data_IF_929976496618
#
_entry.id   IF_929976496618
#
_cell.length_a   1.000
_cell.length_b   1.000
_cell.length_c   1.000
_cell.angle_alpha   90.00
_cell.angle_beta   90.00
_cell.angle_gamma   90.00
#
_symmetry.space_group_name_H-M   'P 1'
#
loop_
_entity.id
_entity.type
_entity.pdbx_description
1 polymer ?
#
# COMPACT_ATOMS: atom_id res chain seq x y z
N UNK A 1 6.31 2.45 12.20
CA UNK A 1 5.78 2.96 13.20
C UNK A 1 4.38 3.72 13.10
N UNK A 2 3.72 4.17 13.52
CA UNK A 2 1.91 4.73 13.89
C UNK A 2 0.99 3.67 13.35
N UNK A 3 1.31 2.40 13.15
CA UNK A 3 0.25 1.34 12.71
C UNK A 3 0.18 0.08 13.50
N UNK A 4 -1.12 -0.40 14.22
CA UNK A 4 -1.26 -2.22 14.49
C UNK A 4 -0.20 -1.96 16.13
N UNK A 5 0.27 -2.67 16.31
CA UNK A 5 1.61 -2.54 17.46
C UNK A 5 2.70 -1.84 17.55
N UNK A 6 2.77 -1.33 16.79
CA UNK A 6 4.16 -0.42 16.50
C UNK A 6 3.93 1.30 16.78
N UNK A 7 5.02 1.24 17.68
CA UNK A 7 4.76 2.69 18.33
C UNK A 7 4.35 3.88 17.41
N UNK A 8 3.88 4.54 18.20
CA UNK A 8 3.53 5.44 17.70
C UNK A 8 4.56 6.87 18.25
N UNK A 9 4.48 7.61 16.79
CA UNK A 9 5.20 8.84 16.95
C UNK A 9 5.63 9.80 17.52
N UNK A 10 6.01 10.24 18.25
CA UNK A 10 5.61 11.42 19.05
C UNK A 10 5.67 12.78 18.14
N UNK A 11 6.63 12.98 17.19
CA UNK A 11 6.82 13.76 16.14
C UNK A 11 6.13 13.32 15.19
N UNK A 12 4.61 13.60 14.72
CA UNK A 12 3.90 12.93 13.67
C UNK A 12 4.73 13.36 12.19
N UNK A 13 5.26 14.79 11.84
CA UNK A 13 6.26 14.85 10.43
C UNK A 13 7.14 13.79 10.01
N UNK A 14 7.19 13.05 11.32
CA UNK A 14 8.12 11.99 11.16
C UNK A 14 7.46 10.75 10.48
N UNK A 15 6.09 10.62 9.91
CA UNK A 15 5.23 10.05 9.23
C UNK A 15 5.42 10.08 7.85
N UNK A 16 6.77 9.91 6.76
CA UNK A 16 7.45 10.67 5.75
C UNK A 16 7.86 8.95 5.24
N UNK A 17 7.85 9.21 3.82
CA UNK A 17 8.75 7.74 3.22
C UNK A 17 9.79 7.37 4.04
N UNK A 18 10.88 8.66 3.97
CA UNK A 18 11.96 8.23 4.17
C UNK A 18 12.55 7.72 5.76
N UNK A 19 11.47 7.96 6.51
CA UNK A 19 11.68 7.66 7.72
C UNK A 19 11.05 5.98 7.80
N UNK A 20 10.26 5.83 7.11
CA UNK A 20 9.93 4.61 6.91
C UNK A 20 10.79 3.49 6.42
N UNK A 21 11.77 4.07 5.45
CA UNK A 21 12.59 3.32 5.17
C UNK A 21 13.59 2.74 5.66
N UNK A 22 13.89 3.86 6.49
CA UNK A 22 15.23 4.01 7.72
C UNK A 22 14.27 2.93 8.71
N UNK A 23 13.02 2.59 9.20
CA UNK A 23 12.52 1.60 9.89
C UNK A 23 12.18 0.42 9.25
N UNK A 24 12.49 0.24 8.21
CA UNK A 24 12.23 -1.14 7.31
C UNK A 24 13.72 -1.23 7.46
N UNK A 25 14.96 -1.07 7.15
CA UNK A 25 15.98 -1.33 7.48
C UNK A 25 16.79 -1.29 8.62
N UNK A 26 16.47 -0.60 9.50
CA UNK A 26 16.65 -1.09 10.91
C UNK A 26 16.06 -2.66 11.22
N UNK A 27 14.91 -2.78 11.14
CA UNK A 27 14.01 -4.26 10.91
C UNK A 27 14.63 -5.50 10.71
N UNK A 28 14.97 -5.08 9.38
CA UNK A 28 16.20 -6.25 8.31
C UNK A 28 17.14 -6.51 9.17
N UNK A 29 18.20 -5.61 9.99
CA UNK A 29 19.58 -5.66 10.50
C UNK A 29 19.26 -6.26 12.03
N UNK A 30 18.04 -5.59 13.04
CA UNK A 30 17.21 -6.36 13.85
C UNK A 30 17.06 -7.97 13.62
N UNK A 31 16.41 -8.33 12.65
CA UNK A 31 15.67 -9.60 12.07
C UNK A 31 16.97 -10.51 12.13
N UNK A 32 18.50 -9.59 11.11
CA UNK A 32 19.37 -10.86 10.37
C UNK A 32 18.94 -11.13 9.61
N UNK A 33 17.87 -10.35 8.81
CA UNK A 33 17.57 -11.06 7.18
C UNK A 33 18.61 -10.02 6.42
N UNK A 34 18.84 -10.69 5.40
CA UNK A 34 20.13 -10.41 4.43
C UNK A 34 18.85 -9.88 3.02
N UNK A 35 18.27 -10.50 2.51
CA UNK A 35 17.37 -10.36 1.63
C UNK A 35 15.92 -10.95 1.47
N UNK A 36 15.23 -9.92 0.91
CA UNK A 36 13.33 -9.71 0.99
C UNK A 36 12.90 -9.73 -0.23
N UNK A 37 11.87 -10.25 -0.39
CA UNK A 37 10.75 -10.22 -1.14
C UNK A 37 9.82 -8.98 -0.65
N UNK A 38 9.58 -7.86 -1.24
CA UNK A 38 8.73 -6.68 -0.79
C UNK A 38 7.62 -7.14 -1.44
N UNK A 39 5.79 -7.12 -0.69
CA UNK A 39 5.21 -6.98 -1.37
C UNK A 39 4.05 -5.96 -0.24
N UNK A 40 4.03 -4.90 -1.39
CA UNK A 40 3.62 -3.36 -0.89
C UNK A 40 2.71 -2.73 -1.84
N UNK A 41 1.48 -2.43 -0.58
CA UNK A 41 0.28 -2.21 -1.45
C UNK A 41 0.18 -0.22 -0.91
N UNK A 42 -0.26 0.77 -2.21
CA UNK A 42 0.03 1.93 -2.48
C UNK A 42 1.25 2.41 -1.81
N UNK A 43 1.37 2.89 -0.28
CA UNK A 43 2.10 3.34 0.37
C UNK A 43 3.55 2.95 0.30
N UNK A 44 3.19 1.11 0.47
CA UNK A 44 4.26 -0.11 0.53
C UNK A 44 4.53 -0.18 -0.73
N UNK A 45 4.37 0.28 -1.78
CA UNK A 45 4.40 0.04 -2.94
C UNK A 45 5.68 1.12 -3.24
N UNK A 46 5.20 2.21 -3.09
CA UNK A 46 6.16 3.22 -3.11
C UNK A 46 7.57 2.74 -2.57
N UNK A 47 7.47 2.52 -1.17
CA UNK A 47 8.82 2.25 -0.08
C UNK A 47 9.29 1.06 -1.12
N UNK A 48 8.43 0.13 -1.97
CA UNK A 48 9.41 -1.00 -2.35
C UNK A 48 10.32 -0.63 -3.59
N UNK A 49 9.67 0.98 -4.37
CA UNK A 49 10.35 1.31 -5.30
C UNK A 49 11.63 2.51 -4.68
N UNK A 50 11.64 2.72 -3.37
CA UNK A 50 12.66 3.56 -3.07
C UNK A 50 13.50 2.68 -2.49
N UNK A 51 13.27 0.97 -2.05
CA UNK A 51 14.09 0.73 -0.63
C UNK A 51 15.75 0.54 -1.69
N UNK A 52 16.17 0.13 -2.69
CA UNK A 52 17.34 -0.09 -3.47
C UNK A 52 18.01 0.88 -3.37
N UNK A 53 17.83 2.44 -3.06
CA UNK A 53 18.38 3.25 -3.31
C UNK A 53 19.12 3.53 -1.29
N UNK A 54 18.36 2.73 -0.62
CA UNK A 54 18.65 3.13 0.83
C UNK A 54 19.15 2.19 1.46
N UNK A 55 18.95 0.89 0.93
CA UNK A 55 19.26 -0.39 1.07
C UNK A 55 19.73 -1.42 0.02
N UNK A 56 20.96 -1.17 -0.76
CA UNK A 56 21.14 -1.41 -1.83
C UNK A 56 21.51 -3.04 -1.34
N UNK A 57 20.80 -4.26 -2.39
CA UNK A 57 21.40 -5.81 -2.38
C UNK A 57 20.38 -6.15 -1.86
N UNK A 58 19.39 -5.52 -0.83
CA UNK A 58 18.90 -5.98 0.30
C UNK A 58 17.17 -6.73 -0.24
N UNK A 59 16.91 -6.53 -1.74
CA UNK A 59 15.63 -6.89 -2.28
C UNK A 59 16.37 -8.25 -3.51
N UNK A 60 15.20 -9.10 -3.32
CA UNK A 60 15.39 -10.04 -4.20
C UNK A 60 13.99 -10.26 -5.30
N UNK A 61 13.05 -9.48 -5.05
CA UNK A 61 11.77 -9.06 -6.00
C UNK A 61 10.71 -8.48 -4.90
N UNK A 62 9.94 -7.60 -6.16
CA UNK A 62 8.70 -7.15 -5.43
C UNK A 62 7.23 -7.14 -6.31
N UNK A 63 6.12 -7.48 -5.07
CA UNK A 63 4.75 -7.42 -5.40
C UNK A 63 4.27 -5.86 -5.51
N UNK A 64 4.21 -5.16 -6.55
CA UNK A 64 3.58 -3.83 -6.18
C UNK A 64 2.15 -3.49 -6.60
N UNK A 65 1.25 -3.32 -5.43
CA UNK A 65 0.04 -3.22 -5.71
C UNK A 65 -0.48 -1.58 -5.75
N UNK A 66 -0.82 -1.87 -6.66
CA UNK A 66 -2.17 -0.95 -7.22
C UNK A 66 -1.79 0.67 -7.04
N UNK A 67 0.19 1.18 -7.41
CA UNK A 67 0.39 2.11 -7.38
C UNK A 67 1.90 1.96 -8.41
N UNK A 68 2.23 3.24 -8.77
CA UNK A 68 3.61 3.24 -9.72
C UNK A 68 4.14 4.68 -9.27
N UNK A 69 5.11 4.60 -10.29
CA UNK A 69 5.48 6.33 -10.30
C UNK A 69 4.32 7.53 -10.67
N UNK A 70 3.48 7.14 -11.40
CA UNK A 70 2.86 8.24 -11.18
C UNK A 70 1.41 7.82 -10.83
N UNK A 71 1.10 8.42 -9.90
CA UNK A 71 -0.24 8.88 -9.13
C UNK A 71 -1.15 9.63 -9.90
N UNK A 72 -2.69 8.78 -10.00
CA UNK A 72 -3.57 10.09 -10.61
C UNK A 72 -3.82 10.77 -9.73
N UNK A 73 -4.08 12.27 -9.73
CA UNK A 73 -4.63 13.12 -8.60
C UNK A 73 -5.97 13.18 -7.98
N UNK A 74 -7.21 12.59 -8.85
CA UNK A 74 -8.44 11.93 -8.68
C UNK A 74 -8.37 11.15 -6.97
N UNK A 75 -7.52 10.12 -7.26
CA UNK A 75 -7.34 9.21 -6.79
C UNK A 75 -6.33 10.13 -5.23
N UNK A 76 -5.76 10.57 -5.72
CA UNK A 76 -4.63 10.77 -4.29
C UNK A 76 -5.34 11.75 -3.42
N UNK A 77 -6.29 12.76 -4.12
CA UNK A 77 -7.04 13.88 -3.75
C UNK A 77 -7.96 13.03 -2.42
N UNK A 78 -8.80 12.03 -3.03
CA UNK A 78 -9.31 11.03 -2.26
C UNK A 78 -8.78 10.17 -0.57
N UNK A 79 -7.68 9.66 -1.13
CA UNK A 79 -6.68 8.83 -0.28
C UNK A 79 -6.59 10.02 0.69
N UNK A 80 -6.28 11.38 0.31
CA UNK A 80 -5.62 12.66 1.37
C UNK A 80 -7.09 13.03 2.22
N UNK A 81 -8.49 13.23 1.44
CA UNK A 81 -9.52 13.63 2.60
C UNK A 81 -9.84 12.16 3.74
N UNK A 82 -9.48 10.93 3.30
CA UNK A 82 -10.06 9.53 3.66
C UNK A 82 -8.75 9.87 5.25
N UNK A 83 -7.46 9.67 4.89
CA UNK A 83 -6.55 9.67 5.92
C UNK A 83 -6.60 10.49 6.99
N UNK A 84 -6.82 9.49 8.69
CA UNK A 84 -6.70 10.52 9.73
C UNK A 84 -8.22 10.70 10.01
N UNK A 85 -9.10 9.99 9.21
CA UNK A 85 -10.29 10.42 9.57
C UNK A 85 -11.24 8.71 9.32
N UNK A 86 -11.84 8.79 10.36
CA UNK A 86 -13.08 7.56 10.95
C UNK A 86 -12.82 7.21 12.43
N UNK A 87 -14.45 6.87 12.62
CA UNK A 87 -14.53 6.37 14.28
C UNK A 87 -14.45 7.61 14.94
N UNK A 88 -14.85 7.08 16.41
CA UNK A 88 -14.85 5.77 17.06
C UNK A 88 -16.35 5.47 16.66
N UNK A 89 -16.97 4.01 16.59
CA UNK A 89 -17.69 3.51 16.37
C UNK A 89 -18.29 2.69 17.37
N UNK A 90 -19.26 2.84 17.34
CA UNK A 90 -20.48 2.06 18.28
C UNK A 90 -20.04 0.28 18.18
N UNK A 91 -19.77 -0.05 17.13
CA UNK A 91 -20.01 -1.80 16.68
C UNK A 91 -19.10 -1.85 15.43
N UNK A 92 -18.75 -2.97 15.01
CA UNK A 92 -18.31 -3.41 13.95
C UNK A 92 -19.20 -3.44 12.71
N UNK A 93 -20.14 -3.18 12.77
CA UNK A 93 -21.41 -3.09 11.66
C UNK A 93 -21.56 -1.27 11.26
N UNK A 94 -21.11 -0.89 12.32
CA UNK A 94 -21.16 0.64 12.23
C UNK A 94 -19.42 1.28 11.32
N UNK A 95 -18.58 0.29 11.87
CA UNK A 95 -17.51 0.11 10.91
C UNK A 95 -17.21 0.16 9.84
N UNK A 96 -17.84 -1.19 9.46
CA UNK A 96 -18.24 -1.57 8.10
C UNK A 96 -18.95 -0.69 7.28
N UNK A 97 -19.50 0.02 7.75
CA UNK A 97 -20.82 0.61 6.71
C UNK A 97 -20.13 1.86 6.69
N UNK A 98 -19.65 2.67 7.37
CA UNK A 98 -18.28 4.11 7.10
C UNK A 98 -17.90 3.93 6.31
N UNK A 99 -16.79 2.67 6.41
CA UNK A 99 -15.60 2.32 5.44
C UNK A 99 -16.76 2.22 4.18
N UNK A 100 -17.72 1.59 3.97
CA UNK A 100 -18.07 1.47 2.40
C UNK A 100 -18.97 2.86 2.35
N UNK A 101 -19.02 3.24 2.78
CA UNK A 101 -19.78 4.76 2.76
C UNK A 101 -18.56 5.35 1.83
N UNK A 102 -17.31 5.60 2.56
CA UNK A 102 -16.05 6.43 2.50
C UNK A 102 -15.43 6.18 0.81
N UNK A 103 -15.45 4.65 0.56
CA UNK A 103 -14.67 3.82 -0.38
C UNK A 103 -16.01 3.91 -1.35
N UNK A 104 -16.90 4.93 -1.92
CA UNK A 104 -17.75 4.42 -2.88
C UNK A 104 -17.34 4.23 -4.20
N UNK A 105 -17.94 2.71 -4.58
CA UNK A 105 -17.48 2.05 -6.08
C UNK A 105 -15.99 1.87 -5.78
N UNK A 106 -15.03 1.27 -4.81
CA UNK A 106 -13.73 0.79 -5.42
C UNK A 106 -14.07 -0.48 -5.08
N UNK A 107 -15.31 -1.10 -4.47
CA UNK A 107 -15.17 -2.48 -4.24
C UNK A 107 -17.02 -2.81 -4.61
N UNK A 108 -17.38 -2.60 -5.61
CA UNK A 108 -18.69 -2.58 -6.35
C UNK A 108 -19.53 -3.61 -5.76
N UNK A 109 -18.75 -4.95 -5.98
CA UNK A 109 -19.38 -6.40 -6.12
C UNK A 109 -19.49 -6.91 -3.75
N UNK A 110 -18.61 -5.74 -2.91
CA UNK A 110 -19.06 -6.11 -1.78
C UNK A 110 -20.17 -5.67 -1.15
N UNK A 111 -20.58 -6.84 -0.11
CA UNK A 111 -21.82 -6.85 0.47
C UNK A 111 -21.49 -6.12 2.20
N UNK A 112 -21.96 -6.53 3.05
CA UNK A 112 -22.00 -6.21 4.62
C UNK A 112 -20.88 -7.11 4.85
N UNK A 113 -20.77 -8.25 4.45
CA UNK A 113 -19.88 -9.21 4.86
C UNK A 113 -18.40 -9.11 4.61
N UNK A 114 -18.07 -8.63 3.81
CA UNK A 114 -17.10 -8.32 2.34
C UNK A 114 -16.67 -7.17 3.50
N UNK A 115 -17.25 -6.10 3.81
CA UNK A 115 -17.04 -5.02 4.75
C UNK A 115 -16.58 -5.12 6.18
N UNK A 116 -17.13 -5.81 6.49
CA UNK A 116 -16.86 -6.65 7.96
C UNK A 116 -15.61 -7.19 8.13
N UNK A 117 -15.72 -8.17 6.88
CA UNK A 117 -13.85 -8.92 6.98
C UNK A 117 -13.10 -7.61 7.25
N UNK A 118 -13.04 -6.67 5.92
CA UNK A 118 -12.27 -5.44 5.66
C UNK A 118 -12.01 -4.70 6.79
N UNK A 119 -13.38 -3.69 7.37
CA UNK A 119 -12.82 -3.61 9.11
C UNK A 119 -12.25 -3.90 10.08
N UNK A 120 -12.39 -5.69 9.98
CA UNK A 120 -11.69 -6.13 11.28
C UNK A 120 -9.84 -6.04 11.05
N UNK A 121 -9.59 -6.04 9.73
CA UNK A 121 -8.08 -5.32 9.28
C UNK A 121 -7.57 -4.29 9.28
N UNK A 122 -8.49 -3.32 9.40
CA UNK A 122 -7.93 -1.54 9.69
C UNK A 122 -8.57 -1.07 11.00
N UNK A 123 -8.98 -1.93 11.40
CA UNK A 123 -9.46 -0.91 13.00
C UNK A 123 -9.87 -2.27 13.90
N UNK A 124 -9.54 -1.70 15.35
CA UNK A 124 -9.47 -2.95 16.67
C UNK A 124 -10.52 -1.97 17.43
N UNK A 125 -10.26 -2.72 18.74
CA UNK A 125 -11.54 -2.47 19.58
C UNK A 125 -10.40 -1.84 20.38
N UNK A 126 -11.02 -0.52 20.75
CA UNK A 126 -10.41 0.23 22.12
C UNK A 126 -10.72 -0.38 24.07
N UNK A 127 -9.87 0.21 24.57
CA UNK A 127 -10.36 0.18 25.80
C UNK A 127 -11.52 0.51 26.51
N UNK A 128 -12.27 1.45 25.60
CA UNK A 128 -13.45 1.90 25.74
C UNK A 128 -14.44 1.08 25.36
N UNK A 129 -13.99 -0.04 24.38
CA UNK A 129 -14.89 -0.48 23.74
C UNK A 129 -15.74 -0.30 22.57
N UNK A 130 -15.21 1.14 21.68
CA UNK A 130 -15.35 1.61 20.80
C UNK A 130 -14.57 1.02 19.44
N UNK A 131 -14.93 0.53 18.45
CA UNK A 131 -13.92 0.54 17.81
C UNK A 131 -13.67 1.37 17.20
N UNK A 132 -11.64 1.71 16.64
CA UNK A 132 -11.29 2.53 15.67
C UNK A 132 -9.89 2.07 15.16
N UNK A 133 -9.69 3.07 14.23
CA UNK A 133 -8.88 2.53 13.44
C UNK A 133 -7.11 2.22 13.83
N UNK A 134 -7.00 1.65 13.46
CA UNK A 134 -5.89 0.67 14.00
C UNK A 134 -4.18 1.50 14.06
N UNK A 135 -4.54 2.62 13.31
CA UNK A 135 -3.42 3.65 13.15
C UNK A 135 -3.60 5.01 14.00
N UNK A 136 -2.21 5.61 14.06
CA UNK A 136 -2.13 6.93 14.39
C UNK A 136 -2.66 7.79 13.56
N UNK A 137 -4.03 8.72 13.94
CA UNK A 137 -4.56 9.37 13.09
C UNK A 137 -3.37 10.71 12.37
N UNK A 138 -2.78 11.35 13.08
CA UNK A 138 -1.61 11.89 12.79
C UNK A 138 -0.69 11.62 11.55
N UNK A 139 -0.73 10.14 10.94
CA UNK A 139 -0.02 9.73 9.98
C UNK A 139 -0.53 11.02 8.74
N UNK A 140 -2.10 11.59 9.05
CA UNK A 140 -2.46 12.40 7.89
C UNK A 140 -1.79 13.83 8.02
N UNK A 141 -0.82 13.83 8.87
CA UNK A 141 -0.34 15.40 9.25
C UNK A 141 1.09 16.07 8.10
N UNK A 142 1.62 15.04 7.50
CA UNK A 142 2.57 15.44 6.57
C UNK A 142 2.01 15.93 5.11
N UNK A 143 0.98 14.84 4.96
CA UNK A 143 0.62 15.11 3.36
C UNK A 143 -0.60 16.44 3.46
N UNK A 144 -1.05 17.10 4.60
CA UNK A 144 -1.39 18.39 4.75
C UNK A 144 -0.20 19.34 4.43
N UNK A 145 0.65 19.36 4.73
CA UNK A 145 1.72 20.62 4.36
C UNK A 145 1.34 20.79 2.62
N UNK A 146 2.26 21.92 2.39
CA UNK A 146 2.64 22.17 1.02
C UNK A 146 3.46 21.53 0.69
N UNK A 147 4.03 20.85 -0.86
CA UNK A 147 5.05 20.50 -0.65
C UNK A 147 5.17 19.28 -0.14
N UNK A 148 4.63 18.28 0.71
CA UNK A 148 4.55 17.02 0.75
C UNK A 148 4.89 15.82 -0.35
N UNK A 149 4.62 16.16 -1.21
CA UNK A 149 4.49 15.36 -2.36
C UNK A 149 5.71 15.40 -3.13
N UNK A 150 6.85 16.99 -2.85
CA UNK A 150 7.54 17.12 -3.09
C UNK A 150 8.98 16.05 -3.26
N UNK A 151 9.14 15.72 -4.34
CA UNK A 151 10.75 15.57 -3.87
C UNK A 151 11.75 14.21 -4.61
N UNK A 152 10.65 12.89 -5.05
CA UNK A 152 11.86 11.68 -5.90
C UNK A 152 11.40 11.62 -6.80
N UNK A 153 12.17 11.34 -7.55
CA UNK A 153 12.09 11.01 -9.01
C UNK A 153 11.61 9.42 -9.05
N UNK A 154 10.32 8.87 -9.18
CA UNK A 154 9.88 7.63 -8.61
C UNK A 154 10.09 6.97 -10.36
N UNK A 155 10.38 7.24 -11.07
CA UNK A 155 11.01 6.77 -12.71
C UNK A 155 12.27 6.49 -11.98
N UNK A 156 13.34 7.05 -11.97
CA UNK A 156 14.30 6.73 -11.54
C UNK A 156 14.12 5.57 -10.63
N UNK A 157 13.79 5.83 -9.34
CA UNK A 157 13.31 5.01 -8.26
C UNK A 157 13.00 3.52 -8.84
N UNK A 158 12.09 3.54 -9.58
CA UNK A 158 11.08 1.74 -10.50
C UNK A 158 12.81 1.33 -11.48
N UNK A 159 13.04 2.35 -11.90
CA UNK A 159 14.49 1.86 -12.77
C UNK A 159 15.34 0.88 -11.75
N UNK A 160 15.69 1.57 -10.82
CA UNK A 160 16.47 0.23 -9.72
C UNK A 160 16.24 -1.00 -9.19
N UNK A 161 15.06 -1.25 -10.08
CA UNK A 161 14.24 -2.49 -9.67
C UNK A 161 14.36 -3.76 -11.36
N UNK A 162 14.98 -2.75 -12.10
CA UNK A 162 15.41 -3.81 -13.67
C UNK A 162 15.94 -4.96 -13.50
N UNK A 163 17.33 -4.96 -12.75
CA UNK A 163 17.34 -6.55 -12.54
C UNK A 163 16.99 -7.60 -11.51
N UNK A 164 15.58 -7.25 -11.18
CA UNK A 164 14.94 -7.62 -10.10
C UNK A 164 13.25 -8.27 -10.45
N UNK A 165 13.00 -9.69 -10.48
CA UNK A 165 11.53 -9.97 -10.84
C UNK A 165 10.49 -8.74 -10.04
N UNK A 166 9.61 -8.32 -10.88
CA UNK A 166 8.68 -7.50 -10.45
C UNK A 166 7.11 -7.37 -10.91
N UNK A 167 6.12 -8.31 -9.87
CA UNK A 167 4.93 -7.83 -9.90
C UNK A 167 4.27 -6.91 -10.06
N UNK A 168 3.52 -5.92 -10.92
CA UNK A 168 2.87 -4.96 -10.57
C UNK A 168 1.29 -5.61 -10.88
N UNK A 169 0.60 -5.59 -9.72
CA UNK A 169 -0.97 -5.99 -9.54
C UNK A 169 -1.78 -4.49 -9.97
N UNK A 170 -2.66 -4.29 -10.43
CA UNK A 170 -3.77 -3.18 -10.68
C UNK A 170 -5.06 -3.48 -10.40
N UNK A 171 -6.23 -2.78 -9.74
CA UNK A 171 -7.32 -2.53 -9.81
C UNK A 171 -7.71 -1.78 -10.55
N UNK A 172 -8.80 -2.78 -11.48
CA UNK A 172 -9.18 -2.44 -12.78
C UNK A 172 -9.93 -1.11 -12.67
N UNK A 173 -10.97 -0.71 -11.71
CA UNK A 173 -11.34 0.22 -10.98
C UNK A 173 -10.36 1.40 -10.06
N UNK A 174 -9.03 1.04 -10.50
CA UNK A 174 -8.17 1.67 -9.82
C UNK A 174 -8.59 3.70 -10.33
N UNK A 175 -8.41 4.37 -8.96
CA UNK A 175 -8.33 5.85 -9.28
C UNK A 175 -7.22 6.73 -8.96
N UNK A 176 -6.29 5.78 -8.65
CA UNK A 176 -4.74 5.96 -8.30
C UNK A 176 -4.01 5.61 -9.51
N UNK A 177 -3.66 4.36 -9.98
CA UNK A 177 -2.73 3.57 -10.59
C UNK A 177 -3.53 3.39 -12.25
N UNK A 178 -3.12 4.65 -12.95
CA UNK A 178 -3.83 3.90 -14.33
C UNK A 178 -3.67 3.14 -15.20
N UNK A 179 -3.81 2.35 -16.27
CA UNK A 179 -3.36 0.81 -17.09
C UNK A 179 -2.12 1.57 -18.46
N UNK A 180 -2.32 2.77 -18.05
CA UNK A 180 -1.16 3.31 -19.09
C UNK A 180 0.36 3.61 -18.41
N UNK A 181 0.15 3.95 -17.11
CA UNK A 181 1.15 3.93 -16.28
C UNK A 181 1.76 2.61 -15.79
N UNK A 182 0.75 0.91 -15.74
CA UNK A 182 1.14 0.45 -16.03
C UNK A 182 2.07 -0.41 -17.10
N UNK A 183 1.02 0.08 -18.04
CA UNK A 183 1.96 -0.22 -19.18
C UNK A 183 3.46 0.22 -19.43
N UNK A 184 3.47 1.78 -19.04
CA UNK A 184 5.20 2.21 -19.04
C UNK A 184 5.89 1.98 -17.95
N UNK A 185 5.50 1.26 -16.72
CA UNK A 185 6.49 0.22 -15.98
C UNK A 185 6.81 -0.55 -16.32
N UNK A 186 6.14 -1.39 -17.39
CA UNK A 186 6.23 -2.56 -17.93
C UNK A 186 7.60 -2.65 -19.51
N UNK A 187 7.46 -1.73 -20.10
CA UNK A 187 8.06 -1.28 -20.95
C UNK A 187 9.45 -0.68 -20.34
N UNK A 188 9.91 -0.75 -19.30
CA UNK A 188 11.17 -0.13 -18.88
C UNK A 188 11.46 -1.33 -17.62
N UNK A 189 11.04 -2.06 -17.34
CA UNK A 189 11.46 -3.30 -16.69
C UNK A 189 10.97 -4.30 -17.43
N UNK A 190 12.11 -5.41 -17.42
CA UNK A 190 12.37 -6.38 -18.35
C UNK A 190 11.56 -7.38 -17.62
N UNK A 191 11.75 -7.50 -16.41
CA UNK A 191 11.38 -8.84 -15.96
C UNK A 191 9.51 -8.31 -14.87
N UNK A 192 9.79 -6.85 -15.77
CA UNK A 192 7.87 -6.99 -14.54
C UNK A 192 7.18 -7.65 -15.24
N UNK A 193 5.79 -8.47 -14.52
CA UNK A 193 4.78 -8.96 -15.21
C UNK A 193 3.81 -8.03 -14.54
N UNK A 194 2.85 -8.08 -15.20
CA UNK A 194 1.47 -7.34 -14.80
C UNK A 194 0.11 -8.06 -15.02
N UNK A 195 -0.63 -7.62 -13.81
CA UNK A 195 -1.91 -8.41 -13.54
C UNK A 195 -2.94 -7.33 -13.63
N UNK A 196 -4.20 -7.58 -14.30
CA UNK A 196 -5.25 -6.60 -13.45
C UNK A 196 -6.60 -7.24 -12.91
N UNK A 197 -6.65 -6.50 -11.39
CA UNK A 197 -7.89 -7.39 -10.92
C UNK A 197 -9.04 -6.72 -11.09
N UNK A 198 -10.25 -7.24 -11.92
CA UNK A 198 -11.55 -7.20 -12.16
C UNK A 198 -12.63 -6.75 -10.65
N UNK A 199 -13.21 -5.95 -11.39
CA UNK A 199 -14.16 -5.25 -10.38
C UNK A 199 -13.72 -4.47 -8.51
N UNK A 200 -12.49 -4.26 -8.94
CA UNK A 200 -11.47 -3.62 -7.49
C UNK A 200 -11.36 -2.87 -7.83
N UNK A 201 -10.65 -1.24 -6.86
CA UNK A 201 -10.32 -0.29 -7.22
C UNK A 201 -9.09 -0.36 -6.34
N UNK A 202 -8.91 1.19 -6.05
CA UNK A 202 -7.43 1.56 -5.01
C UNK A 202 -7.64 0.81 -3.57
N UNK A 203 -6.85 -0.31 -3.13
CA UNK A 203 -6.81 -1.56 -4.04
C UNK A 203 -6.94 -2.74 -3.59
N UNK A 204 -6.48 -3.83 -4.79
CA UNK A 204 -6.62 -5.09 -4.65
C UNK A 204 -6.07 -5.35 -3.06
N UNK A 205 -7.16 -6.29 -2.21
CA UNK A 205 -7.02 -6.57 -0.89
C UNK A 205 -6.27 -8.16 -0.62
N UNK A 206 -5.47 -8.55 -2.36
CA UNK A 206 -4.65 -9.81 -2.35
C UNK A 206 -5.16 -11.34 -2.16
N UNK A 207 -6.34 -11.30 -1.85
CA UNK A 207 -7.37 -12.08 -1.40
C UNK A 207 -8.11 -12.81 -2.41
N UNK A 208 -8.13 -11.85 -3.69
CA UNK A 208 -9.07 -11.81 -5.13
C UNK A 208 -8.50 -13.54 -5.35
N UNK A 209 -8.91 -14.44 -5.93
CA UNK A 209 -8.84 -15.58 -6.93
C UNK A 209 -7.52 -14.96 -7.91
N UNK A 210 -7.97 -13.98 -8.72
CA UNK A 210 -6.68 -13.40 -9.64
C UNK A 210 -5.46 -12.74 -8.91
N UNK A 211 -5.69 -12.50 -7.54
CA UNK A 211 -4.00 -11.65 -6.95
C UNK A 211 -3.45 -12.85 -6.62
N UNK A 212 -4.20 -13.85 -5.91
CA UNK A 212 -3.26 -15.04 -5.41
C UNK A 212 -2.78 -15.73 -6.33
N UNK A 213 -3.56 -16.02 -7.22
CA UNK A 213 -2.76 -17.43 -8.37
C UNK A 213 -1.93 -15.79 -9.21
N UNK A 214 -1.61 -14.84 -9.34
CA UNK A 214 -0.79 -13.91 -9.89
C UNK A 214 0.59 -14.09 -8.88
N UNK A 215 0.20 -13.70 -7.25
CA UNK A 215 1.11 -13.91 -6.34
C UNK A 215 2.09 -15.08 -6.11
N UNK A 216 1.21 -16.28 -6.47
CA UNK A 216 1.76 -17.52 -6.41
C UNK A 216 2.71 -17.63 -7.70
N UNK A 217 1.80 -17.75 -8.48
CA UNK A 217 3.32 -17.73 -9.96
C UNK A 217 4.24 -17.14 -9.87
N UNK A 218 4.03 -16.06 -9.57
CA UNK A 218 5.52 -14.63 -9.52
C UNK A 218 6.52 -15.72 -7.92
N UNK A 219 6.26 -16.41 -7.32
CA UNK A 219 6.37 -16.86 -6.09
C UNK A 219 7.41 -18.68 -7.00
N UNK A 220 6.63 -18.59 -7.71
CA UNK A 220 6.86 -19.98 -8.02
C UNK A 220 8.11 -20.23 -9.22
N UNK A 221 8.26 -18.88 -9.40
CA UNK A 221 9.55 -18.63 -11.15
C UNK A 221 10.66 -18.06 -9.87
N UNK A 222 10.33 -17.17 -8.49
CA UNK A 222 11.00 -16.76 -7.77
C UNK A 222 11.88 -18.63 -7.34
N UNK A 223 11.58 -19.52 -7.15
CA UNK A 223 11.79 -20.27 -5.84
C UNK A 223 12.59 -21.32 -7.08
N UNK A 224 12.63 -21.47 -8.53
CA UNK A 224 13.06 -21.95 -9.48
C UNK A 224 14.24 -21.65 -10.30
#
# INVERSE_FOLDING_TARGET
RGRGESAYAKDSLTYVPLTYLQDIGQLLDAAQVEKVIVIGTSLGGLLAMLLPSTQPGRMAGAVINDIGPVIEEKGLSRVRAGVGHGGPWPTWVHAARDLAERNPGIYPKWGLEEWLVFAHRVARASSSGRIVLDYDAHIADPMRLPGGDAGHDMWAALTALADMPVLSLRGALSDIFSAATQKAMAARLPLLKAATIANVGHAPTLDETASTKAIDAFFAELAG
#
